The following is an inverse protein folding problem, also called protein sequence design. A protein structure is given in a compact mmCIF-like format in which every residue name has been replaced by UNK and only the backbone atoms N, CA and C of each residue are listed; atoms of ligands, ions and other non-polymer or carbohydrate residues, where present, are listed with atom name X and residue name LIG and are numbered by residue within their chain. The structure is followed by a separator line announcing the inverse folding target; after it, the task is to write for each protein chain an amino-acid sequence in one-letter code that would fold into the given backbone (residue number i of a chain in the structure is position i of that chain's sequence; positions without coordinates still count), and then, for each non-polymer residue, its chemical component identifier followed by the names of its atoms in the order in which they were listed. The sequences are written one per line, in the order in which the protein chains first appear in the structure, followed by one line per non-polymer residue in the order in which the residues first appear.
data_IF_498923883086
#
_entry.id   IF_498923883086
#
_cell.length_a   1.000
_cell.length_b   1.000
_cell.length_c   1.000
_cell.angle_alpha   90.00
_cell.angle_beta   90.00
_cell.angle_gamma   90.00
#
_symmetry.space_group_name_H-M   'P 1'
#
loop_
_entity.id
_entity.type
_entity.pdbx_description
1 polymer ?
#
# COMPACT_ATOMS: atom_id res chain seq x y z
N UNK A 1 -17.28 -1.07 -49.72
CA UNK A 1 -16.61 -0.48 -48.87
C UNK A 1 -16.93 -1.37 -48.08
N UNK A 2 -15.43 -2.34 -47.77
CA UNK A 2 -15.29 -3.22 -46.75
C UNK A 2 -14.55 -1.91 -45.21
N UNK A 3 -15.63 -2.66 -44.21
CA UNK A 3 -15.30 -2.07 -43.25
C UNK A 3 -13.85 -2.06 -42.83
N UNK A 4 -13.54 -1.10 -41.98
CA UNK A 4 -12.30 -1.33 -41.16
C UNK A 4 -11.98 -2.12 -40.56
N UNK A 5 -10.91 -2.80 -40.79
CA UNK A 5 -10.55 -4.25 -39.94
C UNK A 5 -10.35 -3.75 -38.86
N UNK A 6 -10.33 -4.57 -37.55
CA UNK A 6 -10.34 -4.04 -36.30
C UNK A 6 -8.84 -4.05 -35.93
N UNK A 7 -8.23 -2.92 -35.23
CA UNK A 7 -6.63 -3.04 -35.27
C UNK A 7 -5.91 -4.56 -34.54
N UNK A 8 -4.81 -4.50 -35.20
CA UNK A 8 -4.56 -6.00 -34.82
C UNK A 8 -4.59 -6.05 -33.22
N UNK A 9 -4.99 -7.18 -32.62
CA UNK A 9 -4.39 -7.73 -31.22
C UNK A 9 -3.77 -8.83 -31.22
N UNK A 10 -2.17 -8.54 -31.34
CA UNK A 10 -1.46 -9.37 -30.84
C UNK A 10 -0.50 -8.61 -29.60
N UNK A 11 -0.09 -9.82 -28.86
CA UNK A 11 0.51 -9.39 -27.67
C UNK A 11 -0.22 -9.01 -26.32
N UNK A 12 -1.39 -9.23 -26.61
CA UNK A 12 -2.28 -8.93 -25.14
C UNK A 12 -1.98 -9.00 -23.64
N UNK A 13 -1.48 -10.25 -23.51
CA UNK A 13 -0.99 -11.15 -22.21
C UNK A 13 -0.31 -10.82 -21.49
N UNK A 14 0.43 -10.81 -22.46
CA UNK A 14 2.38 -10.76 -21.85
C UNK A 14 2.74 -9.22 -21.66
N UNK A 15 1.55 -8.07 -22.08
CA UNK A 15 1.77 -6.97 -21.53
C UNK A 15 0.58 -6.53 -20.38
N UNK A 16 -0.40 -6.95 -20.64
CA UNK A 16 -1.09 -7.21 -19.32
C UNK A 16 -0.43 -7.34 -18.17
N UNK A 17 0.38 -8.61 -18.50
CA UNK A 17 1.11 -9.29 -16.88
C UNK A 17 1.87 -8.25 -16.43
N UNK A 18 2.70 -7.21 -17.77
CA UNK A 18 3.45 -7.00 -17.03
C UNK A 18 3.50 -5.69 -16.29
N UNK A 19 2.07 -5.13 -16.64
CA UNK A 19 1.24 -3.58 -16.86
C UNK A 19 0.38 -4.22 -14.85
N UNK A 20 0.42 -5.16 -14.43
CA UNK A 20 0.04 -5.96 -13.55
C UNK A 20 1.35 -6.15 -12.60
N UNK A 21 1.94 -6.54 -13.07
CA UNK A 21 3.83 -6.28 -12.25
C UNK A 21 4.07 -5.02 -12.13
N UNK A 22 3.88 -4.09 -12.80
CA UNK A 22 4.30 -2.64 -12.50
C UNK A 22 2.98 -1.90 -11.91
N UNK A 23 2.17 -2.46 -12.06
CA UNK A 23 1.07 -1.71 -11.08
C UNK A 23 1.24 -2.40 -9.30
N UNK A 24 1.82 -3.33 -9.39
CA UNK A 24 1.89 -4.61 -7.99
C UNK A 24 3.18 -3.46 -7.38
N UNK A 25 4.19 -3.32 -8.24
CA UNK A 25 5.53 -2.77 -7.74
C UNK A 25 5.39 -1.06 -7.35
N UNK A 26 4.35 -0.70 -7.91
CA UNK A 26 4.23 0.68 -6.85
C UNK A 26 2.67 1.35 -6.08
N UNK A 27 1.74 0.09 -6.01
CA UNK A 27 0.84 0.01 -5.17
C UNK A 27 1.45 -0.70 -3.68
N UNK A 28 2.61 -2.16 -3.97
CA UNK A 28 2.57 -2.35 -3.00
C UNK A 28 4.05 -3.05 -2.71
N UNK A 29 4.74 -2.63 -3.24
CA UNK A 29 6.35 -2.59 -2.91
C UNK A 29 7.06 -1.34 -2.88
N UNK A 30 6.16 0.03 -2.89
CA UNK A 30 6.54 1.18 -2.82
C UNK A 30 7.54 1.80 -3.48
N UNK A 31 7.53 1.02 -4.65
CA UNK A 31 8.49 1.20 -5.82
C UNK A 31 8.45 2.74 -6.90
N UNK A 32 8.61 3.87 -6.38
CA UNK A 32 8.24 5.16 -6.77
C UNK A 32 9.14 5.57 -8.19
N UNK A 33 10.01 4.56 -8.71
CA UNK A 33 10.45 4.52 -9.62
C UNK A 33 9.39 4.15 -10.99
N UNK A 34 8.59 3.29 -10.80
CA UNK A 34 7.67 3.05 -12.13
C UNK A 34 6.59 4.04 -12.24
N UNK A 35 6.77 4.72 -13.06
CA UNK A 35 5.94 6.15 -13.68
C UNK A 35 4.70 5.36 -14.33
N UNK A 36 3.95 6.18 -14.70
CA UNK A 36 2.32 5.69 -15.36
C UNK A 36 3.19 6.07 -16.97
N UNK A 37 4.20 6.95 -17.26
CA UNK A 37 4.75 7.45 -18.66
C UNK A 37 5.77 6.08 -19.34
N UNK A 38 6.31 5.74 -18.19
CA UNK A 38 7.67 4.85 -18.44
C UNK A 38 6.61 3.16 -18.74
N UNK A 39 5.50 3.03 -18.09
CA UNK A 39 4.44 1.56 -18.28
C UNK A 39 3.91 2.09 -19.77
N UNK A 40 3.62 2.77 -19.76
CA UNK A 40 2.95 3.34 -21.33
C UNK A 40 4.03 3.27 -22.28
N UNK A 41 4.90 3.71 -22.12
CA UNK A 41 5.80 3.90 -23.01
C UNK A 41 6.39 2.68 -23.88
N UNK A 42 6.60 1.63 -22.44
CA UNK A 42 7.25 0.15 -22.54
C UNK A 42 6.08 -0.83 -23.40
N UNK A 43 5.04 -0.67 -22.67
CA UNK A 43 3.58 -1.75 -22.95
C UNK A 43 2.68 -1.44 -24.01
N UNK A 44 2.68 -0.67 -24.10
CA UNK A 44 1.38 0.52 -25.34
C UNK A 44 1.74 1.86 -26.06
N UNK A 45 2.95 1.90 -26.30
CA UNK A 45 3.28 3.21 -27.15
C UNK A 45 2.71 3.84 -27.70
N UNK A 46 1.64 3.34 -28.14
CA UNK A 46 0.45 3.08 -29.70
C UNK A 46 -0.41 3.51 -28.62
N UNK A 47 -0.95 3.22 -27.46
CA UNK A 47 -2.17 3.91 -27.08
C UNK A 47 -2.45 5.62 -26.41
N UNK A 48 -3.49 6.21 -26.21
CA UNK A 48 -3.90 6.92 -25.67
C UNK A 48 -3.48 7.38 -24.38
N UNK A 49 -3.09 8.12 -23.55
CA UNK A 49 -2.73 8.81 -22.49
C UNK A 49 -3.85 8.10 -22.10
N UNK A 50 -4.91 8.77 -22.42
CA UNK A 50 -5.76 8.98 -21.51
C UNK A 50 -6.60 7.21 -21.14
N UNK A 51 -6.45 6.79 -22.62
CA UNK A 51 -6.75 4.72 -22.24
C UNK A 51 -6.18 4.23 -21.38
N UNK A 52 -4.59 4.25 -21.54
CA UNK A 52 -3.98 3.55 -20.81
C UNK A 52 -4.28 4.22 -19.49
N UNK A 53 -4.69 5.38 -18.94
CA UNK A 53 -5.08 5.59 -17.26
C UNK A 53 -6.05 4.78 -17.07
N UNK A 54 -6.62 4.87 -17.88
CA UNK A 54 -8.47 4.44 -17.26
C UNK A 54 -8.22 2.66 -17.03
N UNK A 55 -7.13 1.97 -18.19
CA UNK A 55 -6.73 0.79 -18.18
C UNK A 55 -6.13 0.59 -16.95
N UNK A 56 -5.14 1.25 -16.83
CA UNK A 56 -4.11 1.06 -15.44
C UNK A 56 -5.16 1.12 -14.17
N UNK A 57 -6.19 2.07 -14.58
CA UNK A 57 -7.22 2.60 -13.28
C UNK A 57 -7.79 1.05 -12.76
N UNK A 58 -8.43 0.57 -14.47
CA UNK A 58 -9.32 -0.36 -14.33
C UNK A 58 -8.27 -1.66 -13.19
N UNK A 59 -7.16 -2.27 -13.90
CA UNK A 59 -6.38 -3.14 -13.66
C UNK A 59 -6.20 -3.27 -11.85
N UNK A 60 -5.65 -1.75 -11.74
CA UNK A 60 -4.96 -1.70 -10.28
C UNK A 60 -6.65 -1.93 -9.37
N UNK A 61 -7.61 -0.80 -9.56
CA UNK A 61 -8.75 -1.22 -9.12
C UNK A 61 -8.73 -2.85 -8.58
N UNK A 62 -9.10 -3.69 -9.94
CA UNK A 62 -9.02 -5.04 -9.38
C UNK A 62 -7.99 -5.66 -8.65
N UNK A 63 -6.64 -5.35 -8.67
CA UNK A 63 -5.55 -5.96 -7.85
C UNK A 63 -6.11 -5.58 -6.58
N UNK A 64 -6.36 -4.47 -6.21
CA UNK A 64 -6.40 -3.63 -5.03
C UNK A 64 -7.37 -4.56 -4.20
N UNK A 65 -8.41 -4.73 -4.68
CA UNK A 65 -9.78 -5.82 -4.37
C UNK A 65 -9.62 -7.28 -4.42
N UNK A 66 -8.69 -7.33 -5.08
CA UNK A 66 -8.45 -8.99 -4.65
C UNK A 66 -7.27 -8.81 -3.28
N UNK A 67 -6.84 -8.17 -3.10
CA UNK A 67 -5.43 -8.16 -2.48
C UNK A 67 -5.66 -7.34 -0.76
N UNK A 68 -6.82 -6.42 -1.36
CA UNK A 68 -7.12 -6.21 -0.18
C UNK A 68 -8.33 -7.51 1.32
N UNK A 69 -8.82 -8.34 0.63
CA UNK A 69 -9.90 -9.05 0.79
C UNK A 69 -8.57 -10.15 1.23
N UNK A 70 -7.60 -10.46 0.63
CA UNK A 70 -6.59 -11.41 0.59
C UNK A 70 -7.18 -12.83 -0.01
N UNK A 71 -7.68 -12.72 -0.78
CA UNK A 71 -8.66 -13.75 -1.64
C UNK A 71 -7.68 -14.85 -2.40
N UNK A 72 -8.44 -15.85 -1.79
CA UNK A 72 -7.73 -17.38 -2.41
C UNK A 72 -7.86 -17.46 -3.52
N UNK A 73 -7.34 -18.94 -4.03
CA UNK A 73 -7.96 -19.57 -5.54
C UNK A 73 -9.18 -19.29 -5.67
N UNK A 74 -10.29 -20.00 -5.12
CA UNK A 74 -11.78 -19.96 -4.95
C UNK A 74 -12.10 -18.72 -5.36
N UNK A 75 -12.25 -18.17 -4.15
CA UNK A 75 -12.55 -16.84 -4.23
C UNK A 75 -12.48 -16.11 -5.15
N UNK A 76 -10.54 -16.18 -6.26
CA UNK A 76 -10.72 -15.11 -7.11
C UNK A 76 -11.14 -15.69 -8.23
N UNK A 77 -11.47 -17.09 -9.01
CA UNK A 77 -11.81 -17.45 -9.70
C UNK A 77 -13.68 -17.13 -9.52
N UNK A 78 -13.99 -17.36 -8.63
CA UNK A 78 -15.38 -16.78 -8.53
C UNK A 78 -15.71 -14.79 -8.95
N UNK A 79 -14.67 -14.17 -8.52
CA UNK A 79 -14.65 -13.03 -8.74
C UNK A 79 -14.08 -12.45 -10.00
N UNK A 80 -13.49 -13.24 -10.68
CA UNK A 80 -13.11 -12.76 -12.31
C UNK A 80 -14.38 -13.49 -13.15
N UNK A 81 -14.60 -14.23 -12.67
CA UNK A 81 -16.20 -14.71 -13.42
C UNK A 81 -17.19 -13.66 -13.41
N UNK A 82 -17.83 -13.23 -12.26
CA UNK A 82 -18.11 -12.37 -12.11
C UNK A 82 -18.08 -10.73 -12.65
N UNK A 83 -16.68 -10.45 -13.21
CA UNK A 83 -15.88 -9.67 -13.81
C UNK A 83 -15.92 -9.52 -14.75
N UNK A 84 -16.33 -10.98 -15.68
CA UNK A 84 -16.30 -11.33 -17.17
C UNK A 84 -17.48 -11.09 -17.83
N UNK A 85 -18.60 -11.51 -16.53
CA UNK A 85 -20.21 -11.15 -16.84
C UNK A 85 -20.65 -9.60 -16.67
N UNK A 86 -19.80 -8.63 -16.70
CA UNK A 86 -19.95 -7.21 -15.80
C UNK A 86 -20.21 -6.49 -17.47
N UNK A 87 -21.22 -5.68 -17.96
CA UNK A 87 -21.26 -5.11 -19.09
C UNK A 87 -19.67 -3.96 -19.29
N UNK A 88 -18.60 -4.12 -19.98
CA UNK A 88 -17.58 -3.08 -19.66
C UNK A 88 -16.54 -4.00 -18.54
N UNK A 89 -17.08 -5.34 -18.49
CA UNK A 89 -16.02 -6.18 -17.45
C UNK A 89 -14.96 -6.34 -18.19
N UNK A 90 -13.65 -7.03 -17.84
CA UNK A 90 -12.60 -8.13 -18.31
C UNK A 90 -13.08 -9.20 -19.09
N UNK A 91 -11.89 -9.48 -20.14
CA UNK A 91 -12.36 -10.78 -21.10
C UNK A 91 -11.91 -11.85 -20.68
N UNK A 92 -12.07 -12.80 -20.88
CA UNK A 92 -11.98 -14.14 -20.31
C UNK A 92 -10.33 -14.49 -20.16
N UNK A 93 -9.41 -13.88 -21.70
CA UNK A 93 -7.80 -13.67 -21.49
C UNK A 93 -7.32 -13.02 -20.23
N UNK A 94 -8.24 -11.61 -20.36
CA UNK A 94 -7.42 -11.05 -19.42
C UNK A 94 -7.52 -11.20 -17.33
N UNK A 95 -8.99 -12.18 -17.27
CA UNK A 95 -8.86 -12.88 -16.44
C UNK A 95 -8.16 -14.17 -16.29
N UNK A 96 -7.86 -14.93 -17.10
CA UNK A 96 -6.85 -15.64 -17.14
C UNK A 96 -5.59 -15.43 -16.65
N UNK A 97 -4.75 -14.01 -17.20
CA UNK A 97 -3.65 -13.86 -17.14
C UNK A 97 -3.67 -13.11 -16.00
N UNK A 98 -4.53 -12.64 -14.76
CA UNK A 98 -5.03 -12.11 -13.70
C UNK A 98 -4.61 -13.02 -13.06
N UNK A 99 -5.67 -14.36 -13.17
CA UNK A 99 -5.54 -15.36 -11.74
C UNK A 99 -4.40 -16.03 -11.73
N UNK A 100 -3.13 -16.35 -12.90
CA UNK A 100 -1.83 -16.30 -13.06
C UNK A 100 -0.89 -15.70 -12.11
N UNK A 101 -1.60 -14.63 -12.74
CA UNK A 101 -0.57 -13.57 -12.06
C UNK A 101 -0.76 -13.11 -10.07
N UNK A 102 -1.76 -13.18 -9.97
CA UNK A 102 -2.34 -13.65 -8.42
C UNK A 102 -1.06 -15.07 -7.76
N UNK A 103 -1.92 -15.92 -8.50
CA UNK A 103 -1.37 -17.16 -7.99
C UNK A 103 0.18 -17.51 -7.65
N UNK A 104 1.04 -16.48 -8.36
CA UNK A 104 2.31 -16.38 -8.64
C UNK A 104 3.27 -15.29 -7.42
N UNK A 105 1.76 -14.52 -7.50
CA UNK A 105 2.75 -12.81 -6.37
C UNK A 105 1.51 -12.87 -5.13
N UNK A 106 0.74 -13.58 -4.80
CA UNK A 106 0.06 -13.53 -3.76
C UNK A 106 0.79 -13.69 -2.44
N UNK A 107 1.51 -14.49 -2.33
CA UNK A 107 2.59 -14.49 -0.57
C UNK A 107 3.29 -13.35 -0.49
N UNK A 108 3.92 -12.63 -1.98
CA UNK A 108 4.69 -11.92 -1.84
C UNK A 108 4.22 -10.58 -1.73
N UNK A 109 3.09 -10.37 -2.28
CA UNK A 109 1.82 -8.86 -1.94
C UNK A 109 1.40 -9.01 -0.59
N UNK A 110 1.09 -10.15 -0.10
CA UNK A 110 0.41 -10.75 1.22
C UNK A 110 1.49 -10.01 2.25
N UNK A 111 2.85 -10.63 2.27
CA UNK A 111 4.28 -10.52 3.48
C UNK A 111 4.41 -8.73 2.75
N UNK A 112 4.49 -8.07 1.77
CA UNK A 112 4.63 -6.77 2.18
C UNK A 112 3.56 -5.33 2.65
N UNK A 113 2.34 -6.25 2.49
CA UNK A 113 0.42 -5.38 3.11
C UNK A 113 1.12 -6.01 4.24
N UNK A 114 1.15 -7.28 4.81
CA UNK A 114 1.51 -7.01 6.45
C UNK A 114 2.64 -6.22 7.13
N UNK A 115 4.11 -6.21 5.94
CA UNK A 115 4.88 -5.39 6.38
C UNK A 115 4.74 -4.03 6.83
N UNK A 116 3.81 -3.55 5.47
CA UNK A 116 3.62 -2.04 5.79
C UNK A 116 2.50 -1.94 6.80
N UNK A 117 1.51 -2.77 6.87
CA UNK A 117 0.44 -3.20 8.03
C UNK A 117 0.75 -2.71 9.57
N UNK A 118 1.97 -3.52 9.74
CA UNK A 118 2.72 -3.48 11.05
C UNK A 118 3.11 -2.34 10.84
N UNK A 119 2.99 -1.34 12.12
CA UNK A 119 3.11 0.02 13.11
C UNK A 119 4.88 -0.62 12.81
N UNK A 120 5.83 0.16 12.04
CA UNK A 120 6.83 -0.61 12.15
C UNK A 120 7.82 0.17 13.21
N UNK A 121 7.24 0.86 13.83
CA UNK A 121 7.24 1.84 15.30
C UNK A 121 6.55 1.20 16.87
N UNK A 122 7.59 0.45 17.02
CA UNK A 122 7.14 -0.36 18.34
C UNK A 122 7.42 0.73 19.31
N UNK A 123 6.84 1.11 20.82
CA UNK A 123 7.08 1.32 21.83
C UNK A 123 8.42 0.15 22.49
N UNK A 124 9.86 0.39 22.23
CA UNK A 124 10.56 -0.16 22.88
C UNK A 124 10.58 -0.46 24.19
N UNK A 125 10.70 0.70 24.87
CA UNK A 125 10.85 1.06 26.12
C UNK A 125 10.14 2.25 26.63
N UNK A 126 9.79 2.12 28.32
CA UNK A 126 9.40 3.78 28.74
C UNK A 126 9.70 3.90 30.16
N UNK A 127 10.58 4.81 30.13
CA UNK A 127 10.76 5.16 31.74
C UNK A 127 10.46 6.55 31.69
N UNK A 128 9.86 6.23 33.46
CA UNK A 128 9.73 7.76 33.74
C UNK A 128 9.93 7.61 35.09
N UNK A 129 10.28 9.30 35.37
CA UNK A 129 10.48 9.47 36.96
C UNK A 129 9.34 10.63 37.30
N UNK A 130 9.34 10.74 38.86
CA UNK A 130 8.64 12.51 39.07
C UNK A 130 9.34 12.76 39.79
N UNK A 131 9.60 13.82 39.36
CA UNK A 131 10.58 14.93 39.95
C UNK A 131 9.61 16.29 40.48
N UNK A 132 10.42 16.98 41.33
CA UNK A 132 9.82 18.13 42.00
C UNK A 132 9.96 19.99 41.02
N UNK A 133 9.25 20.51 40.64
CA UNK A 133 9.71 21.59 40.09
C UNK A 133 9.43 22.65 40.90
N UNK A 134 10.82 23.24 41.26
CA UNK A 134 10.59 24.73 42.19
C UNK A 134 10.74 25.74 41.22
N UNK A 135 9.56 26.81 41.67
CA UNK A 135 9.41 27.88 41.44
C UNK A 135 9.94 28.70 42.12
N UNK A 136 11.12 29.64 41.09
CA UNK A 136 11.89 30.80 41.81
C UNK A 136 11.29 32.30 41.32
N UNK A 137 10.56 32.39 42.01
CA UNK A 137 10.34 34.23 42.62
C UNK A 137 9.21 34.75 43.19
N UNK A 138 9.72 34.89 44.53
CA UNK A 138 8.85 35.61 45.20
C UNK A 138 7.17 34.26 45.72
N UNK A 139 6.83 33.96 47.07
CA UNK A 139 5.70 33.37 47.69
C UNK A 139 6.12 31.75 47.84
N UNK A 140 5.72 31.33 48.86
CA UNK A 140 5.88 30.22 49.29
C UNK A 140 6.24 28.73 48.75
N UNK A 141 7.29 28.13 48.74
CA UNK A 141 8.13 27.14 48.56
C UNK A 141 6.67 25.66 47.97
N UNK A 142 6.03 25.75 46.72
CA UNK A 142 5.19 24.75 45.79
C UNK A 142 6.11 24.45 45.28
N UNK A 143 6.43 23.19 45.83
CA UNK A 143 7.14 21.78 44.90
C UNK A 143 6.02 21.68 43.84
N UNK A 144 5.81 21.78 43.14
CA UNK A 144 5.01 21.02 41.69
C UNK A 144 4.98 19.28 41.48
N UNK A 145 4.72 18.35 41.47
CA UNK A 145 5.62 17.64 41.06
C UNK A 145 5.16 17.50 39.72
N UNK A 146 6.00 16.76 38.92
CA UNK A 146 5.90 17.09 37.21
C UNK A 146 6.53 15.31 36.99
N UNK A 147 6.09 14.70 36.16
CA UNK A 147 6.60 13.67 35.44
C UNK A 147 7.10 13.43 34.64
N UNK A 148 8.37 12.93 34.29
CA UNK A 148 8.98 13.02 33.21
C UNK A 148 9.15 11.66 32.59
N UNK A 149 8.85 11.58 31.52
CA UNK A 149 8.66 10.44 30.49
C UNK A 149 9.34 10.24 29.42
N UNK A 150 9.94 9.33 29.13
CA UNK A 150 11.18 8.88 27.88
C UNK A 150 10.66 7.56 27.25
N UNK A 151 9.78 7.60 26.27
CA UNK A 151 9.46 6.63 25.41
C UNK A 151 10.58 6.30 24.41
N UNK A 152 11.08 5.03 24.11
CA UNK A 152 12.00 4.32 23.03
C UNK A 152 11.18 4.28 21.80
N UNK A 153 11.29 5.04 21.31
CA UNK A 153 10.36 4.27 19.56
C UNK A 153 11.29 3.79 18.81
N UNK A 154 10.87 2.31 18.52
CA UNK A 154 11.90 2.28 17.07
C UNK A 154 11.51 0.88 16.45
N UNK A 155 11.96 0.74 15.28
CA UNK A 155 11.94 0.11 14.59
C UNK A 155 12.86 -1.22 14.39
N UNK A 156 12.62 -2.83 14.17
CA UNK A 156 13.78 -3.92 14.35
C UNK A 156 14.71 -3.89 13.36
N UNK A 157 16.36 -3.46 13.46
CA UNK A 157 17.05 -3.45 12.71
C UNK A 157 17.87 -2.59 12.90
N UNK A 158 16.88 -1.02 13.41
CA UNK A 158 17.30 0.19 13.39
C UNK A 158 17.49 1.36 14.48
N UNK A 159 17.98 2.03 14.68
CA UNK A 159 18.51 2.89 15.90
C UNK A 159 17.15 3.02 16.37
N UNK A 160 16.99 3.59 17.93
CA UNK A 160 15.80 3.86 18.49
C UNK A 160 15.73 5.19 18.16
N UNK A 161 14.17 5.59 17.96
CA UNK A 161 14.22 7.29 18.43
C UNK A 161 13.75 7.76 19.75
N UNK A 162 13.84 8.42 20.99
CA UNK A 162 13.54 9.05 22.04
C UNK A 162 12.63 10.23 22.05
N UNK A 163 11.69 9.89 22.56
CA UNK A 163 10.24 11.22 22.67
C UNK A 163 10.36 11.25 24.23
N UNK A 164 10.75 12.50 24.58
CA UNK A 164 10.77 12.89 26.19
C UNK A 164 9.96 13.78 26.16
N UNK A 165 8.54 13.78 26.91
CA UNK A 165 7.18 14.28 27.49
C UNK A 165 7.36 14.02 28.94
N UNK A 166 6.98 15.86 29.13
CA UNK A 166 6.89 16.46 30.34
C UNK A 166 4.96 16.08 30.99
N UNK A 167 4.84 15.86 31.90
CA UNK A 167 2.95 15.38 32.47
C UNK A 167 3.28 16.11 33.93
N UNK A 168 1.98 17.32 33.70
CA UNK A 168 1.57 17.92 35.18
C UNK A 168 0.53 16.78 35.78
N UNK A 169 -0.11 16.79 37.15
CA UNK A 169 -0.87 16.37 37.56
C UNK A 169 -2.30 17.44 37.14
N UNK A 170 -3.52 16.63 36.49
CA UNK A 170 -4.75 16.84 36.08
C UNK A 170 -5.18 16.41 37.62
N UNK A 171 -5.88 17.51 38.28
CA UNK A 171 -6.63 16.83 39.10
C UNK A 171 -8.48 16.10 38.34
N UNK A 172 -8.22 15.21 38.93
CA UNK A 172 -9.51 14.81 37.65
C UNK A 172 -10.77 14.12 38.94
#
# INVERSE_FOLDING_TARGET
MAAPEPPPQPESGRSLSALLSGIAQAAFHGNAGITDELLRAQLYPEAPPEEFRALRAKMGGLLQSIASADMDLNQLEAFLTAQTKKQGGITADQAAVIAKFWKNHRTQIHESLIGQSRWDHVLKNMNWRVDLKSQLRHIDQINTPVAIVEMELGKNGQESEFLCLEFDEAKV
#
